data_IF_004840116029
#
_entry.id   IF_004840116029
#
_cell.length_a   1.000
_cell.length_b   1.000
_cell.length_c   1.000
_cell.angle_alpha   90.00
_cell.angle_beta   90.00
_cell.angle_gamma   90.00
#
_symmetry.space_group_name_H-M   'P 1'
#
loop_
_entity.id
_entity.type
_entity.pdbx_description
1 polymer ?
#
# COMPACT_ATOMS: atom_id res chain seq x y z
N UNK A 1 -25.55 16.52 9.15
CA UNK A 1 -24.96 15.67 8.54
C UNK A 1 -24.15 14.75 9.19
N UNK A 2 -24.17 13.38 8.87
CA UNK A 2 -23.46 12.50 10.01
C UNK A 2 -22.30 11.62 9.25
N UNK A 3 -22.59 11.87 8.12
CA UNK A 3 -21.30 11.13 7.29
C UNK A 3 -19.82 12.14 7.96
N UNK A 4 -18.80 12.05 7.98
CA UNK A 4 -17.74 13.00 7.93
C UNK A 4 -16.48 11.89 8.31
N UNK A 5 -15.67 13.03 7.86
CA UNK A 5 -14.05 12.59 7.32
C UNK A 5 -13.64 13.93 8.09
N UNK A 6 -12.70 12.85 8.55
CA UNK A 6 -11.78 14.11 9.47
C UNK A 6 -10.01 14.01 9.64
N UNK A 7 -9.37 14.96 8.85
CA UNK A 7 -8.19 14.84 7.74
C UNK A 7 -7.19 16.18 8.79
N UNK A 8 -6.14 15.77 9.43
CA UNK A 8 -5.53 16.67 10.38
C UNK A 8 -4.27 17.43 9.48
N UNK A 9 -4.04 16.88 8.52
CA UNK A 9 -2.56 17.10 7.59
C UNK A 9 -3.16 17.48 6.20
N UNK A 10 -4.20 16.88 5.60
CA UNK A 10 -4.86 16.83 4.25
C UNK A 10 -5.37 17.50 3.57
N UNK A 11 -6.31 18.33 4.93
CA UNK A 11 -7.21 19.60 4.14
C UNK A 11 -6.81 20.13 2.98
N UNK A 12 -5.12 20.55 3.07
CA UNK A 12 -4.42 21.27 1.79
C UNK A 12 -4.56 20.71 1.01
N UNK A 13 -4.71 19.65 0.42
CA UNK A 13 -4.60 18.82 -0.52
C UNK A 13 -6.28 18.23 -1.34
N UNK A 14 -7.11 18.86 -0.23
CA UNK A 14 -8.55 18.61 -0.59
C UNK A 14 -8.43 19.39 -2.11
N UNK A 15 -9.18 18.49 -3.42
CA UNK A 15 -9.58 19.13 -4.62
C UNK A 15 -10.63 19.45 -4.52
N UNK A 16 -11.58 18.80 -4.00
CA UNK A 16 -13.20 18.53 -4.88
C UNK A 16 -13.71 17.96 -3.13
N UNK A 17 -14.89 18.07 -2.98
CA UNK A 17 -15.85 16.81 -2.22
C UNK A 17 -17.40 16.89 -2.51
N UNK A 18 -17.74 15.98 -3.21
CA UNK A 18 -19.00 15.71 -3.86
C UNK A 18 -19.67 14.78 -2.86
N UNK A 19 -21.06 15.50 -2.46
CA UNK A 19 -22.18 14.47 -1.88
C UNK A 19 -23.44 14.02 -2.94
N UNK A 20 -23.63 12.38 -3.44
CA UNK A 20 -23.57 12.05 -3.99
C UNK A 20 -25.30 11.03 -2.83
N UNK A 21 -26.77 11.32 -3.55
CA UNK A 21 -27.69 11.06 -2.57
C UNK A 21 -27.62 9.98 -3.59
N UNK A 22 -28.42 8.73 -2.82
CA UNK A 22 -28.93 7.34 -3.53
C UNK A 22 -30.41 6.93 -2.47
N UNK A 23 -30.82 6.04 -3.60
CA UNK A 23 -32.50 5.80 -3.20
C UNK A 23 -32.21 4.47 -2.38
N UNK A 24 -31.44 3.69 -2.18
CA UNK A 24 -30.95 2.50 -1.46
C UNK A 24 -30.22 2.50 0.04
N UNK A 25 -30.28 3.63 0.49
CA UNK A 25 -30.13 4.27 1.81
C UNK A 25 -30.68 5.50 1.87
N UNK A 26 -30.74 6.12 3.55
CA UNK A 26 -31.20 6.83 4.03
C UNK A 26 -30.07 7.54 4.10
N UNK A 27 -28.59 7.22 3.69
CA UNK A 27 -27.63 8.05 3.95
C UNK A 27 -26.88 8.39 2.54
N UNK A 28 -26.09 9.68 2.58
CA UNK A 28 -25.33 10.30 1.04
C UNK A 28 -24.18 9.94 0.76
N UNK A 29 -23.76 9.25 -0.23
CA UNK A 29 -22.11 9.22 -0.69
C UNK A 29 -21.39 10.61 -0.69
N UNK A 30 -20.30 10.53 0.21
CA UNK A 30 -19.66 11.77 0.32
C UNK A 30 -18.25 11.07 -0.18
N UNK A 31 -17.72 11.74 -1.08
CA UNK A 31 -16.47 11.72 -1.68
C UNK A 31 -15.91 12.65 -2.17
N UNK A 32 -14.41 12.45 -2.03
CA UNK A 32 -13.63 13.86 -1.40
C UNK A 32 -12.01 13.37 -2.00
N UNK A 33 -11.80 14.58 -3.51
CA UNK A 33 -10.84 14.20 -4.34
C UNK A 33 -9.78 14.94 -3.35
N UNK A 34 -8.34 14.28 -3.04
CA UNK A 34 -7.54 14.51 -2.71
C UNK A 34 -6.57 14.63 -3.87
N UNK A 35 -5.74 15.71 -4.22
CA UNK A 35 -4.43 15.82 -4.85
C UNK A 35 -3.04 15.89 -4.10
N UNK A 36 -2.29 14.33 -4.17
CA UNK A 36 -1.46 15.08 -3.42
C UNK A 36 -0.29 14.86 -4.16
N UNK A 37 0.91 15.87 -3.69
CA UNK A 37 2.04 15.95 -4.75
C UNK A 37 3.13 15.24 -4.56
N UNK A 38 3.60 14.82 -5.55
CA UNK A 38 4.33 14.18 -5.95
C UNK A 38 4.56 12.22 -5.70
N UNK A 39 3.08 12.22 -5.80
CA UNK A 39 2.47 10.87 -6.18
C UNK A 39 2.67 10.48 -7.34
N UNK A 40 3.51 9.09 -7.35
CA UNK A 40 4.49 8.24 -8.23
C UNK A 40 3.25 8.16 -9.15
N UNK A 41 3.62 8.26 -10.89
CA UNK A 41 3.06 7.81 -11.73
C UNK A 41 2.51 6.10 -11.33
N UNK A 42 1.37 5.74 -11.93
CA UNK A 42 1.57 4.15 -11.73
C UNK A 42 1.80 3.64 -12.95
N UNK A 43 2.59 2.63 -12.99
CA UNK A 43 3.49 1.95 -13.70
C UNK A 43 2.87 0.87 -14.46
N UNK A 44 3.18 0.26 -15.24
CA UNK A 44 2.30 -1.50 -15.62
C UNK A 44 2.66 -2.16 -14.44
N UNK A 45 0.75 -2.91 -14.15
CA UNK A 45 1.13 -3.67 -12.94
C UNK A 45 1.31 -5.06 -13.19
N UNK A 46 2.64 -5.28 -13.82
CA UNK A 46 3.01 -6.67 -13.95
C UNK A 46 3.59 -7.37 -13.01
N UNK A 47 3.43 -7.21 -11.80
CA UNK A 47 3.54 -8.34 -10.64
C UNK A 47 2.45 -8.27 -9.78
N UNK A 48 1.81 -9.72 -9.56
CA UNK A 48 0.60 -10.19 -8.74
C UNK A 48 1.30 -10.79 -7.52
N UNK A 49 1.55 -10.44 -6.36
CA UNK A 49 1.68 -11.27 -5.22
C UNK A 49 0.90 -12.82 -5.17
N UNK A 50 1.51 -13.86 -4.92
CA UNK A 50 0.54 -15.23 -4.69
C UNK A 50 0.82 -15.26 -3.15
N UNK A 51 -0.89 -14.67 -2.92
CA UNK A 51 -1.48 -14.62 -1.54
C UNK A 51 -1.50 -15.86 -0.61
N UNK A 52 -0.97 -17.17 -1.31
CA UNK A 52 -1.30 -18.35 -0.53
C UNK A 52 0.26 -18.28 0.31
N UNK A 53 0.79 -17.34 0.11
CA UNK A 53 2.51 -17.23 0.98
C UNK A 53 2.17 -16.86 2.08
N UNK A 54 1.20 -16.26 2.12
CA UNK A 54 0.76 -15.95 3.98
C UNK A 54 -0.14 -16.74 4.92
N UNK A 55 -0.29 -17.54 4.26
CA UNK A 55 -0.65 -18.42 4.92
C UNK A 55 0.25 -19.75 6.17
N UNK A 56 1.72 -19.55 5.14
CA UNK A 56 2.86 -20.16 5.98
C UNK A 56 3.69 -18.71 6.95
N UNK A 57 3.18 -19.57 8.47
CA UNK A 57 3.45 -18.81 9.73
C UNK A 57 4.89 -18.67 9.43
N UNK A 58 5.93 -18.98 8.79
CA UNK A 58 7.60 -18.85 9.15
C UNK A 58 7.47 -17.85 8.06
N UNK A 59 7.32 -17.88 6.09
CA UNK A 59 7.67 -16.66 5.66
C UNK A 59 6.83 -15.45 6.30
N UNK A 60 5.58 -15.53 7.13
CA UNK A 60 4.92 -14.47 8.07
C UNK A 60 5.85 -13.82 8.78
N UNK A 61 6.71 -14.45 9.28
CA UNK A 61 8.02 -14.31 10.68
C UNK A 61 9.25 -13.68 9.93
N UNK A 62 9.45 -14.39 8.86
CA UNK A 62 10.78 -13.93 7.95
C UNK A 62 10.71 -12.38 7.36
N UNK A 63 8.92 -12.08 6.95
CA UNK A 63 8.26 -10.67 6.24
C UNK A 63 8.48 -10.01 7.51
N UNK A 64 8.18 -9.92 8.71
CA UNK A 64 8.23 -9.22 9.70
C UNK A 64 9.91 -8.60 9.71
N UNK A 65 10.85 -9.48 10.01
CA UNK A 65 11.98 -9.43 10.34
C UNK A 65 12.09 -8.20 9.09
N UNK A 66 12.02 -8.96 7.50
CA UNK A 66 12.38 -7.75 6.81
C UNK A 66 11.62 -6.68 6.30
N UNK A 67 10.62 -6.73 6.65
CA UNK A 67 9.86 -5.54 7.20
C UNK A 67 10.75 -4.32 8.17
N UNK A 68 10.52 -4.79 9.07
CA UNK A 68 11.75 -3.82 10.01
C UNK A 68 12.62 -3.58 9.33
N UNK A 69 13.75 -4.20 8.43
CA UNK A 69 14.68 -3.54 8.31
C UNK A 69 14.55 -2.79 6.64
N UNK A 70 13.62 -2.98 5.99
CA UNK A 70 12.95 -1.80 5.14
C UNK A 70 12.40 -0.65 5.66
N UNK A 71 11.55 -0.52 6.87
CA UNK A 71 11.19 0.77 7.76
C UNK A 71 12.33 1.29 7.79
N UNK A 72 13.78 0.58 8.83
CA UNK A 72 14.73 1.34 9.18
C UNK A 72 15.48 2.09 7.93
N UNK A 73 15.52 1.41 6.92
CA UNK A 73 15.43 2.80 5.99
C UNK A 73 15.08 4.40 5.28
N UNK A 74 14.32 3.92 5.75
CA UNK A 74 13.02 5.22 5.92
C UNK A 74 14.10 6.52 5.30
N UNK A 75 14.74 6.49 6.91
CA UNK A 75 15.73 8.11 6.55
C UNK A 75 16.95 8.02 6.02
N UNK A 76 16.77 6.98 4.99
CA UNK A 76 17.99 6.96 4.18
C UNK A 76 17.80 7.72 2.65
N UNK A 77 16.09 8.40 3.14
CA UNK A 77 15.96 8.53 1.50
C UNK A 77 14.68 10.10 1.74
N UNK A 78 14.93 10.70 0.83
CA UNK A 78 14.64 12.49 0.60
C UNK A 78 13.14 12.33 1.50
N UNK A 79 12.44 11.57 0.97
CA UNK A 79 10.56 11.57 1.24
C UNK A 79 10.43 9.97 1.34
N UNK A 80 8.76 10.23 2.12
CA UNK A 80 8.67 8.78 1.77
C UNK A 80 8.07 8.40 0.91
N UNK A 81 7.55 8.70 0.03
CA UNK A 81 7.42 8.38 -1.96
C UNK A 81 8.53 8.00 -2.91
N UNK A 82 10.09 8.50 -1.98
CA UNK A 82 10.90 7.98 -3.24
C UNK A 82 11.32 6.49 -2.24
N UNK A 83 11.16 6.81 -0.82
CA UNK A 83 12.05 4.93 0.18
C UNK A 83 10.58 4.24 -0.74
N UNK A 84 9.33 4.33 -0.88
CA UNK A 84 8.50 3.30 -1.25
C UNK A 84 8.08 3.04 -2.34
N UNK A 85 8.94 4.07 -3.92
CA UNK A 85 8.51 3.21 -5.06
C UNK A 85 10.44 2.81 -4.74
N UNK A 86 11.37 3.28 -4.66
CA UNK A 86 12.85 2.82 -5.00
C UNK A 86 13.18 1.64 -3.52
N UNK A 87 12.61 1.68 -2.75
CA UNK A 87 12.98 0.60 -1.85
C UNK A 87 12.08 -0.23 -1.31
N UNK A 88 10.94 0.11 -0.68
CA UNK A 88 10.15 -0.75 -0.32
C UNK A 88 9.54 -1.90 -1.12
N UNK A 89 8.67 -0.94 -2.18
CA UNK A 89 8.17 -2.10 -3.18
C UNK A 89 8.96 -3.26 -3.85
N UNK A 90 10.46 -2.76 -4.53
CA UNK A 90 11.20 -3.64 -4.86
C UNK A 90 11.78 -4.82 -3.50
N UNK A 91 11.78 -4.86 -3.04
CA UNK A 91 12.02 -5.31 -1.44
C UNK A 91 10.97 -6.41 -1.22
N UNK A 92 10.12 -6.01 -1.02
CA UNK A 92 8.60 -6.73 -0.96
C UNK A 92 8.51 -7.58 -1.92
N UNK A 93 8.58 -7.35 -3.39
CA UNK A 93 8.40 -7.92 -4.19
C UNK A 93 9.85 -8.73 -4.41
N UNK A 94 11.38 -8.16 -4.34
CA UNK A 94 11.98 -9.46 -4.31
C UNK A 94 11.97 -10.52 -3.23
N UNK A 95 11.50 -10.50 -1.72
CA UNK A 95 11.44 -11.41 -1.03
C UNK A 95 9.99 -12.70 -1.18
N UNK A 96 9.16 -11.70 -1.55
CA UNK A 96 7.86 -13.32 -2.00
C UNK A 96 8.09 -14.00 -3.20
N UNK A 97 8.78 -13.46 -4.20
CA UNK A 97 9.29 -14.33 -5.62
C UNK A 97 10.10 -14.78 -5.12
N UNK A 98 11.41 -15.11 -4.07
CA UNK A 98 12.12 -15.54 -3.33
C UNK A 98 11.54 -16.76 -2.70
N UNK A 99 10.77 -16.25 -1.36
CA UNK A 99 10.00 -17.74 -0.89
C UNK A 99 9.40 -18.69 -1.72
N UNK A 100 8.43 -17.86 -2.68
CA UNK A 100 7.87 -18.90 -3.61
C UNK A 100 8.87 -19.48 -4.71
N UNK A 101 10.11 -19.14 -4.68
CA UNK A 101 10.82 -20.47 -5.58
C UNK A 101 11.87 -20.84 -4.46
N UNK A 102 11.84 -20.98 -3.29
CA UNK A 102 12.46 -21.77 -2.00
C UNK A 102 11.42 -23.11 -1.82
N UNK A 103 10.25 -22.48 -1.82
CA UNK A 103 8.87 -23.57 -1.41
C UNK A 103 8.66 -24.26 -3.07
N UNK A 104 8.71 -23.98 -4.18
CA UNK A 104 8.69 -24.79 -5.05
C UNK A 104 9.85 -25.91 -5.34
N UNK A 105 10.90 -25.56 -4.84
CA UNK A 105 12.35 -26.37 -4.72
C UNK A 105 12.24 -27.28 -3.61
N UNK A 106 11.70 -27.12 -2.48
CA UNK A 106 11.48 -28.22 -1.68
C UNK A 106 10.41 -29.14 -1.92
N UNK A 107 9.65 -28.61 -3.10
CA UNK A 107 8.64 -29.90 -3.46
C UNK A 107 9.13 -30.78 -4.60
N UNK A 108 10.61 -31.18 -4.84
CA UNK A 108 11.15 -31.52 -5.74
C UNK A 108 12.38 -32.30 -5.18
#
# INVERSE_FOLDING_TARGET
>A
RIDRMYTKNLSNYVKDVKVKHTNISDHSCVIVDIDIPNTPKNGPYYWKMNTSLLENKNIKKDFILEWVNIKNSISKYENINIWWELCAKKRIKSFFIRKSKELNQQKY
#
